data_IF_828952803999
#
_entry.id   IF_828952803999
#
_cell.length_a   1.000
_cell.length_b   1.000
_cell.length_c   1.000
_cell.angle_alpha   90.00
_cell.angle_beta   90.00
_cell.angle_gamma   90.00
#
_symmetry.space_group_name_H-M   'P 1'
#
loop_
_entity.id
_entity.type
_entity.pdbx_description
1 polymer ?
#
# COMPACT_ATOMS: atom_id res chain seq x y z
N UNK A 1 -15.01 -19.52 2.36
CA UNK A 1 -13.95 -19.49 3.46
C UNK A 1 -13.84 -18.06 4.08
N UNK A 2 -14.40 -18.03 5.20
CA UNK A 2 -13.94 -16.12 5.81
C UNK A 2 -12.55 -16.25 5.77
N UNK A 3 -12.73 -14.66 5.60
CA UNK A 3 -10.44 -14.81 5.74
C UNK A 3 -10.08 -14.53 6.99
N UNK A 4 -9.45 -14.92 7.82
CA UNK A 4 -8.42 -14.67 8.46
C UNK A 4 -8.94 -13.02 9.15
N UNK A 5 -8.72 -12.57 7.99
CA UNK A 5 -8.94 -11.50 8.67
C UNK A 5 -10.03 -10.40 9.06
N UNK A 6 -11.18 -11.00 8.38
CA UNK A 6 -12.41 -10.71 8.55
C UNK A 6 -12.76 -10.93 10.07
N UNK A 7 -12.49 -12.12 10.89
CA UNK A 7 -12.17 -12.22 12.22
C UNK A 7 -11.95 -11.05 12.81
N UNK A 8 -11.35 -10.30 12.50
CA UNK A 8 -10.43 -9.20 13.36
C UNK A 8 -11.77 -8.14 13.83
N UNK A 9 -11.40 -8.28 15.22
CA UNK A 9 -12.25 -7.41 16.29
C UNK A 9 -11.74 -5.80 16.75
N UNK A 10 -12.53 -5.05 16.36
CA UNK A 10 -12.48 -3.49 16.32
C UNK A 10 -13.17 -2.56 16.51
N UNK A 11 -13.01 -1.15 16.11
CA UNK A 11 -14.48 -0.01 15.82
C UNK A 11 -14.88 -0.09 14.74
N UNK A 12 -14.52 -0.94 13.71
CA UNK A 12 -14.45 -1.23 12.55
C UNK A 12 -15.95 -2.08 12.07
N UNK A 13 -16.63 -1.70 11.03
CA UNK A 13 -17.67 -2.22 10.71
C UNK A 13 -17.19 -2.78 8.40
N UNK A 14 -17.43 -3.76 8.27
CA UNK A 14 -16.89 -4.48 7.40
C UNK A 14 -18.36 -4.27 6.35
N UNK A 15 -17.91 -3.88 4.96
CA UNK A 15 -19.22 -3.65 3.85
C UNK A 15 -18.30 -3.78 2.21
N UNK A 16 -19.29 -3.77 1.69
CA UNK A 16 -19.07 -3.69 0.71
C UNK A 16 -19.76 -2.65 -0.52
N UNK A 17 -18.20 -1.89 -0.87
CA UNK A 17 -19.32 -0.63 -2.14
C UNK A 17 -19.13 -0.86 -3.51
N UNK A 18 -19.80 -0.50 -4.42
CA UNK A 18 -19.85 -0.46 -5.72
C UNK A 18 -19.00 0.42 -6.22
N UNK A 19 -17.86 -0.11 -7.31
CA UNK A 19 -16.74 1.10 -7.80
C UNK A 19 -16.60 -0.06 -9.44
N UNK A 20 -17.29 1.05 -10.01
CA UNK A 20 -17.08 0.59 -11.36
C UNK A 20 -17.18 -0.69 -12.11
N UNK A 21 -18.29 -1.15 -12.05
CA UNK A 21 -19.28 -3.03 -11.83
C UNK A 21 -18.23 -3.62 -10.82
N UNK A 22 -17.50 -3.27 -9.87
CA UNK A 22 -16.98 -4.39 -9.06
C UNK A 22 -17.33 -4.18 -7.84
N UNK A 23 -17.67 -5.18 -6.80
CA UNK A 23 -17.98 -4.65 -5.47
C UNK A 23 -16.07 -4.83 -4.74
N UNK A 24 -16.26 -3.69 -4.06
CA UNK A 24 -14.99 -3.55 -2.91
C UNK A 24 -14.92 -4.12 -1.69
N UNK A 25 -14.59 -4.27 -0.64
CA UNK A 25 -14.39 -4.43 0.73
C UNK A 25 -13.92 -3.23 1.48
N UNK A 26 -14.43 -2.80 2.54
CA UNK A 26 -13.59 -1.86 3.16
C UNK A 26 -14.02 -2.12 5.09
N UNK A 27 -13.25 -1.72 5.65
CA UNK A 27 -13.46 -1.73 7.09
C UNK A 27 -13.14 0.05 7.58
N UNK A 28 -14.17 0.53 7.79
CA UNK A 28 -14.45 1.98 8.27
C UNK A 28 -15.02 1.87 9.78
N UNK A 29 -15.03 3.27 10.08
CA UNK A 29 -15.45 3.78 10.91
C UNK A 29 -15.72 5.22 11.11
N UNK A 30 -15.80 6.21 12.41
CA UNK A 30 -16.00 7.05 12.25
C UNK A 30 -17.29 7.79 11.32
N UNK A 31 -18.14 8.99 11.55
CA UNK A 31 -19.15 8.98 10.86
C UNK A 31 -19.08 9.19 9.12
N UNK A 32 -19.69 8.60 9.02
CA UNK A 32 -19.64 9.47 7.30
C UNK A 32 -19.92 10.83 6.67
N UNK A 33 -20.39 11.71 7.59
CA UNK A 33 -20.25 13.30 7.36
C UNK A 33 -19.20 14.07 7.38
N UNK A 34 -17.84 13.25 8.08
CA UNK A 34 -16.66 13.45 8.37
C UNK A 34 -15.88 13.73 7.16
N UNK A 35 -14.76 14.27 6.64
CA UNK A 35 -13.98 14.07 6.13
C UNK A 35 -12.85 12.97 6.07
N UNK A 36 -13.08 12.45 4.58
CA UNK A 36 -12.57 11.13 4.36
C UNK A 36 -11.08 11.05 4.41
N UNK A 37 -10.87 10.00 5.75
CA UNK A 37 -9.18 9.45 4.99
C UNK A 37 -9.46 8.39 4.69
N UNK A 38 -8.64 8.09 3.73
CA UNK A 38 -8.86 6.71 3.12
C UNK A 38 -7.39 5.93 3.21
N UNK A 39 -7.50 4.72 3.67
CA UNK A 39 -6.21 3.74 3.76
C UNK A 39 -6.16 2.72 2.54
N UNK A 40 -4.85 3.05 1.97
CA UNK A 40 -4.60 2.02 0.78
C UNK A 40 -3.21 1.38 0.90
N UNK A 41 -3.58 -0.23 1.17
CA UNK A 41 -2.44 -1.12 2.08
C UNK A 41 -1.82 -1.32 0.64
N UNK A 42 -0.35 -1.94 1.14
CA UNK A 42 0.98 -2.37 0.32
C UNK A 42 0.35 -3.89 -0.43
N UNK A 43 1.54 -4.08 -1.31
CA UNK A 43 1.21 -5.31 -2.72
C UNK A 43 1.23 -6.66 -1.82
N UNK A 44 1.49 -6.79 -0.87
CA UNK A 44 1.56 -8.10 0.16
C UNK A 44 0.29 -8.02 0.98
N UNK A 45 -0.09 -6.64 1.15
CA UNK A 45 -1.20 -6.65 2.55
C UNK A 45 -2.68 -6.78 2.25
N UNK A 46 -3.43 -6.17 3.33
CA UNK A 46 -5.14 -5.72 2.85
C UNK A 46 -5.22 -4.54 3.59
N UNK A 47 -6.73 -4.22 3.52
CA UNK A 47 -7.05 -3.44 5.01
C UNK A 47 -6.44 -3.17 6.03
N UNK A 48 -6.25 -4.76 6.71
CA UNK A 48 -5.62 -5.09 7.99
C UNK A 48 -4.41 -4.62 8.38
N UNK A 49 -3.89 -3.85 7.18
CA UNK A 49 -2.32 -3.19 7.70
C UNK A 49 -2.64 -2.12 8.74
N UNK A 50 -3.93 -1.84 8.27
CA UNK A 50 -4.45 -0.25 9.16
C UNK A 50 -5.37 -0.78 10.46
N UNK A 51 -5.43 -2.18 11.39
CA UNK A 51 -5.71 -2.49 12.45
C UNK A 51 -5.69 -1.73 13.43
N UNK A 52 -4.38 -1.50 13.84
CA UNK A 52 -3.59 -0.78 14.22
C UNK A 52 -4.01 0.87 14.36
N UNK A 53 -3.76 1.49 13.37
CA UNK A 53 -4.46 2.79 13.05
C UNK A 53 -5.70 2.98 13.14
N UNK A 54 -6.54 2.17 12.76
CA UNK A 54 -8.16 2.73 12.59
C UNK A 54 -8.53 3.02 14.56
N UNK A 55 -8.40 2.00 14.91
CA UNK A 55 -8.42 2.09 16.92
C UNK A 55 -8.44 3.36 17.39
N UNK A 56 -6.57 4.02 17.06
CA UNK A 56 -6.41 5.41 17.18
C UNK A 56 -6.91 7.03 16.73
N UNK A 57 -7.82 6.62 15.64
CA UNK A 57 -8.31 7.42 15.20
C UNK A 57 -9.83 8.28 16.34
N UNK A 58 -10.64 6.93 16.77
CA UNK A 58 -11.60 7.40 17.46
C UNK A 58 -11.57 6.66 18.84
N UNK A 59 -10.46 7.05 19.61
CA UNK A 59 -9.84 6.69 20.73
C UNK A 59 -10.75 7.88 21.48
N UNK A 60 -11.82 7.12 22.62
CA UNK A 60 -12.35 8.07 23.47
C UNK A 60 -11.74 8.76 24.59
N UNK A 61 -10.11 8.32 25.23
CA UNK A 61 -9.65 8.38 26.01
C UNK A 61 -8.40 9.51 25.64
N UNK A 62 -8.26 10.53 24.15
CA UNK A 62 -7.48 11.27 24.08
C UNK A 62 -8.26 12.04 23.51
N UNK A 63 -7.67 12.81 22.04
CA UNK A 63 -8.71 14.00 21.63
C UNK A 63 -9.19 13.00 19.80
N UNK A 64 -10.16 12.35 19.91
CA UNK A 64 -10.65 11.76 18.69
C UNK A 64 -10.82 12.69 17.76
N UNK A 65 -9.93 12.31 16.33
CA UNK A 65 -10.58 13.03 15.30
C UNK A 65 -11.58 12.69 14.76
N UNK A 66 -12.42 14.01 13.81
CA UNK A 66 -13.36 14.07 13.48
C UNK A 66 -13.07 13.52 12.20
N UNK A 67 -12.95 12.01 11.76
CA UNK A 67 -12.64 11.69 10.42
C UNK A 67 -13.52 10.36 10.04
N UNK A 68 -13.59 10.40 8.71
CA UNK A 68 -14.38 9.05 8.56
C UNK A 68 -13.21 8.27 7.53
N UNK A 69 -12.84 7.47 8.41
CA UNK A 69 -11.37 6.57 8.34
C UNK A 69 -12.47 4.78 7.81
N UNK A 70 -11.54 5.35 6.30
CA UNK A 70 -12.07 3.89 5.23
C UNK A 70 -10.48 3.35 4.99
N UNK A 71 -10.31 2.10 5.62
CA UNK A 71 -9.42 1.25 5.06
C UNK A 71 -10.07 0.23 4.06
N UNK A 72 -9.07 0.35 2.40
CA UNK A 72 -9.89 0.04 1.65
C UNK A 72 -9.30 -1.37 1.13
N UNK A 73 -10.01 -2.79 0.85
CA UNK A 73 -9.43 -3.38 -0.08
C UNK A 73 -9.32 -3.52 -1.29
N UNK A 74 -7.88 -3.53 -2.11
CA UNK A 74 -8.05 -3.05 -3.66
C UNK A 74 -9.00 -4.11 -4.56
N UNK A 75 -8.79 -3.99 -5.50
CA UNK A 75 -9.33 -5.35 -5.99
C UNK A 75 -8.51 -6.61 -6.27
N UNK A 76 -8.82 -7.57 -5.90
CA UNK A 76 -8.30 -8.91 -5.95
C UNK A 76 -7.82 -9.77 -4.19
N UNK A 77 -7.80 -8.69 -3.54
CA UNK A 77 -7.69 -8.36 -1.83
C UNK A 77 -9.22 -8.65 -0.76
N UNK A 78 -8.49 -9.18 -0.09
CA UNK A 78 -9.45 -9.91 0.56
C UNK A 78 -11.49 -10.46 0.17
N UNK A 79 -11.88 -9.34 0.46
CA UNK A 79 -13.51 -9.85 -0.07
C UNK A 79 -13.97 -8.88 -1.48
N UNK A 80 -12.97 -8.43 -1.58
CA UNK A 80 -13.17 -7.20 -2.61
C UNK A 80 -13.16 -8.56 -4.19
N UNK A 81 -14.06 -7.90 -5.39
CA UNK A 81 -13.62 -8.67 -6.12
C UNK A 81 -12.50 -8.65 -7.04
N UNK A 82 -12.22 -10.58 -7.80
CA UNK A 82 -11.67 -10.46 -8.64
C UNK A 82 -11.44 -10.62 -9.99
N UNK A 83 -10.78 -9.98 -10.89
CA UNK A 83 -10.74 -9.28 -11.96
C UNK A 83 -9.44 -9.98 -12.55
N UNK A 84 -9.64 -10.39 -14.06
CA UNK A 84 -8.89 -11.36 -14.58
C UNK A 84 -7.91 -10.22 -15.10
N UNK A 85 -7.96 -8.81 -14.86
CA UNK A 85 -7.12 -8.31 -15.54
C UNK A 85 -7.48 -6.65 -14.47
N UNK A 86 -6.33 -5.62 -14.72
CA UNK A 86 -6.20 -4.63 -13.75
C UNK A 86 -5.87 -4.33 -12.91
N UNK A 87 -5.02 -4.69 -12.53
CA UNK A 87 -4.24 -4.45 -11.35
C UNK A 87 -2.64 -3.77 -11.30
N UNK A 88 -2.44 -2.85 -12.54
CA UNK A 88 -1.82 -1.74 -12.72
C UNK A 88 -2.20 -0.28 -11.59
N UNK A 89 -1.24 0.60 -11.55
CA UNK A 89 -1.60 1.79 -11.09
C UNK A 89 -2.55 2.25 -11.31
N UNK A 90 -2.89 2.86 -12.93
CA UNK A 90 -4.13 3.52 -13.32
C UNK A 90 -5.41 3.10 -12.96
N UNK A 91 -5.21 1.59 -13.42
CA UNK A 91 -6.76 1.00 -12.87
C UNK A 91 -7.02 1.10 -11.24
N UNK A 92 -6.32 0.61 -10.43
CA UNK A 92 -5.95 0.82 -9.36
C UNK A 92 -6.66 2.26 -8.73
N UNK A 93 -5.97 3.82 -8.85
CA UNK A 93 -6.44 4.62 -9.12
C UNK A 93 -7.83 4.88 -9.27
N UNK A 94 -8.07 4.62 -10.52
CA UNK A 94 -9.79 4.92 -11.14
C UNK A 94 -10.58 3.96 -10.07
N UNK A 95 -10.27 2.77 -9.25
CA UNK A 95 -11.30 2.76 -8.18
C UNK A 95 -11.30 3.20 -7.08
N UNK A 96 -10.00 3.70 -6.71
CA UNK A 96 -9.98 4.60 -5.50
C UNK A 96 -10.48 5.96 -5.84
N UNK A 97 -10.50 6.62 -6.54
CA UNK A 97 -11.01 7.55 -7.09
C UNK A 97 -12.91 7.97 -7.10
N UNK A 98 -13.30 6.12 -7.92
CA UNK A 98 -14.75 5.97 -7.59
C UNK A 98 -15.12 5.65 -6.33
N UNK A 99 -14.43 5.34 -5.60
CA UNK A 99 -14.59 4.61 -3.79
C UNK A 99 -14.91 5.95 -3.24
N UNK A 100 -14.53 6.98 -3.55
CA UNK A 100 -14.41 8.34 -2.85
C UNK A 100 -15.91 8.32 -3.17
N UNK A 101 -16.42 8.88 -4.69
CA UNK A 101 -17.50 9.21 -5.19
C UNK A 101 -18.34 8.26 -4.35
N UNK A 102 -18.25 7.29 -4.37
CA UNK A 102 -19.20 5.99 -4.08
C UNK A 102 -19.45 6.12 -2.51
N UNK A 103 -18.57 6.43 -1.76
CA UNK A 103 -18.33 7.38 0.03
C UNK A 103 -19.51 8.49 0.00
N UNK A 104 -19.54 9.26 -1.22
CA UNK A 104 -20.65 10.46 -1.19
C UNK A 104 -19.31 11.57 -0.89
N UNK A 105 -17.62 11.84 -1.05
CA UNK A 105 -17.35 12.78 -0.52
C UNK A 105 -16.78 13.10 -2.20
N UNK A 106 -16.20 14.37 -1.79
CA UNK A 106 -15.27 14.89 -2.98
C UNK A 106 -14.08 15.18 -2.94
N UNK A 107 -13.46 14.52 -1.56
CA UNK A 107 -12.23 15.14 -1.48
C UNK A 107 -11.74 13.74 -0.24
N UNK A 108 -10.92 13.14 -0.18
CA UNK A 108 -10.13 12.53 0.50
C UNK A 108 -8.55 12.88 1.04
N UNK A 109 -8.21 12.03 1.94
CA UNK A 109 -6.87 12.29 2.66
C UNK A 109 -6.22 10.95 2.21
N UNK A 110 -5.14 10.98 1.55
CA UNK A 110 -4.86 9.39 0.80
C UNK A 110 -3.92 8.95 2.14
N UNK A 111 -4.13 8.02 2.80
CA UNK A 111 -3.00 7.21 3.68
C UNK A 111 -2.25 5.87 2.92
N UNK A 112 -1.37 5.32 2.62
CA UNK A 112 -1.04 4.45 1.96
C UNK A 112 0.14 3.94 2.56
N UNK A 113 0.49 2.82 2.13
CA UNK A 113 1.67 1.46 2.33
C UNK A 113 1.89 1.46 0.94
N UNK A 114 3.58 1.39 0.87
CA UNK A 114 4.41 1.03 -0.33
C UNK A 114 3.76 1.45 -1.14
N UNK A 115 2.84 0.10 -2.22
CA UNK A 115 2.32 0.19 -3.48
C UNK A 115 1.01 1.11 -3.34
N UNK A 116 0.41 1.30 -2.47
CA UNK A 116 -0.67 2.07 -2.08
C UNK A 116 -0.18 3.77 -2.55
N UNK A 117 1.09 4.06 -1.69
CA UNK A 117 1.48 5.42 -2.43
C UNK A 117 1.44 5.56 -3.53
N UNK A 118 1.93 4.73 -4.62
CA UNK A 118 1.92 4.79 -5.97
C UNK A 118 0.70 5.39 -6.25
N UNK A 119 -0.01 4.49 -5.91
CA UNK A 119 -2.12 4.39 -6.31
C UNK A 119 -2.34 5.79 -6.48
N UNK A 120 -1.86 6.67 -4.86
CA UNK A 120 -2.66 8.40 -4.86
C UNK A 120 -1.34 9.32 -5.10
N UNK A 121 -0.46 8.89 -5.67
CA UNK A 121 0.30 9.76 -6.83
C UNK A 121 -0.24 9.49 -8.01
N UNK A 122 -0.83 8.58 -8.39
CA UNK A 122 -1.29 8.31 -10.11
C UNK A 122 -2.66 9.19 -9.76
N UNK A 123 -3.48 8.96 -8.80
CA UNK A 123 -4.42 9.51 -8.62
C UNK A 123 -4.39 10.95 -8.78
N UNK A 124 -3.47 11.49 -7.52
CA UNK A 124 -3.65 12.84 -7.86
C UNK A 124 -2.78 13.61 -9.13
N UNK A 125 -1.74 13.08 -9.69
CA UNK A 125 -1.28 13.25 -11.24
C UNK A 125 -2.33 13.38 -12.21
N UNK A 126 -3.87 12.87 -12.22
CA UNK A 126 -4.66 12.59 -13.30
C UNK A 126 -6.17 12.91 -12.40
N UNK A 127 -6.81 13.14 -11.21
CA UNK A 127 -7.55 14.50 -10.75
C UNK A 127 -7.10 14.64 -9.03
N UNK A 128 -6.26 15.85 -9.20
CA UNK A 128 -5.67 16.58 -8.39
C UNK A 128 -6.72 17.23 -7.42
N UNK A 129 -7.83 17.53 -7.33
CA UNK A 129 -9.28 17.41 -6.99
C UNK A 129 -9.51 16.71 -6.08
N UNK A 130 -9.79 15.73 -6.06
CA UNK A 130 -10.21 14.53 -5.39
C UNK A 130 -9.28 14.24 -4.21
N UNK A 131 -7.61 14.90 -4.07
CA UNK A 131 -6.88 14.11 -3.32
C UNK A 131 -6.63 15.57 -2.52
N UNK A 132 -7.06 15.59 -0.96
CA UNK A 132 -6.55 16.72 0.11
C UNK A 132 -5.31 16.83 0.10
N UNK A 133 -4.28 15.65 0.36
CA UNK A 133 -3.17 15.42 0.64
C UNK A 133 -2.90 13.64 0.54
N UNK A 134 -1.14 13.26 0.72
CA UNK A 134 -0.73 11.99 0.72
C UNK A 134 -0.30 11.98 2.17
N UNK A 135 -0.48 10.80 2.70
CA UNK A 135 0.16 10.09 3.80
C UNK A 135 1.03 9.25 3.23
N UNK A 136 2.23 8.39 2.86
CA UNK A 136 2.61 7.86 2.08
C UNK A 136 3.94 6.99 3.61
N UNK A 137 3.38 6.04 3.82
CA UNK A 137 4.30 5.26 4.42
C UNK A 137 5.37 4.10 3.44
N UNK A 138 6.34 4.05 3.62
CA UNK A 138 7.51 3.60 2.98
C UNK A 138 7.45 3.19 1.87
N UNK A 139 7.92 4.55 1.13
CA UNK A 139 7.29 4.63 -0.96
C UNK A 139 8.23 5.71 -1.14
N UNK A 140 9.15 5.47 -2.03
CA UNK A 140 9.95 7.07 -2.44
C UNK A 140 9.20 6.90 -3.73
N UNK A 141 9.20 8.59 -4.53
CA UNK A 141 8.29 8.99 -5.06
C UNK A 141 8.81 8.23 -6.61
N UNK A 142 7.85 7.87 -7.78
CA UNK A 142 8.45 7.07 -8.76
C UNK A 142 9.54 7.48 -9.44
N UNK A 143 9.27 9.06 -9.70
CA UNK A 143 10.72 9.77 -10.22
C UNK A 143 12.11 9.70 -9.99
N UNK A 144 11.88 9.17 -8.70
CA UNK A 144 13.44 9.13 -7.69
C UNK A 144 13.80 7.73 -8.32
N UNK A 145 12.76 6.73 -8.43
CA UNK A 145 13.45 5.27 -9.37
C UNK A 145 13.77 5.58 -10.66
N UNK A 146 13.09 6.55 -11.57
CA UNK A 146 13.29 6.83 -12.58
C UNK A 146 14.90 7.50 -12.90
N UNK A 147 15.12 8.19 -12.08
CA UNK A 147 16.16 8.93 -12.06
C UNK A 147 17.31 8.07 -11.60
N UNK A 148 17.57 7.03 -10.60
CA UNK A 148 18.44 6.39 -10.02
C UNK A 148 18.74 5.32 -11.05
N UNK A 149 17.77 4.89 -11.83
CA UNK A 149 17.82 4.10 -13.05
C UNK A 149 18.58 4.19 -14.08
N UNK A 150 18.64 5.58 -14.56
CA UNK A 150 19.39 6.95 -15.43
C UNK A 150 20.79 6.34 -14.86
N UNK A 151 21.05 6.31 -13.64
CA UNK A 151 22.52 6.57 -13.13
C UNK A 151 23.12 5.54 -13.04
N UNK A 152 22.84 4.07 -13.00
CA UNK A 152 22.93 3.20 -12.53
C UNK A 152 24.85 2.79 -11.99
N UNK A 153 25.27 3.61 -12.47
CA UNK A 153 26.79 3.69 -12.13
C UNK A 153 26.83 4.64 -10.78
N UNK A 154 25.77 5.62 -10.27
CA UNK A 154 26.00 6.42 -8.97
C UNK A 154 26.22 5.68 -7.31
N UNK A 155 26.61 5.75 -6.68
CA UNK A 155 26.78 5.26 -5.76
C UNK A 155 25.63 4.98 -4.74
N UNK A 156 24.32 6.06 -5.09
CA UNK A 156 23.20 6.24 -4.43
C UNK A 156 22.56 5.08 -5.12
N UNK A 157 22.67 4.52 -6.59
CA UNK A 157 21.73 3.57 -6.90
C UNK A 157 22.45 2.19 -6.61
N UNK A 158 23.89 2.28 -5.92
CA UNK A 158 24.55 1.16 -5.84
C UNK A 158 23.93 0.54 -4.18
N UNK A 159 23.91 1.26 -3.29
CA UNK A 159 23.62 1.34 -2.35
C UNK A 159 22.15 1.26 -1.97
N UNK A 160 21.24 1.82 -2.72
CA UNK A 160 19.71 1.74 -2.38
C UNK A 160 19.32 1.26 -3.34
N UNK A 161 19.34 1.23 -4.58
CA UNK A 161 18.53 0.64 -5.34
C UNK A 161 18.80 -0.92 -6.28
N UNK A 162 20.25 -1.19 -6.56
CA UNK A 162 21.01 -2.16 -7.18
C UNK A 162 20.87 -3.61 -5.65
N UNK A 163 21.04 -3.74 -4.68
CA UNK A 163 20.00 -4.84 -3.60
C UNK A 163 18.31 -5.00 -3.93
N UNK A 164 17.78 -3.87 -4.20
CA UNK A 164 16.45 -4.11 -4.24
C UNK A 164 16.06 -4.66 -5.92
N UNK A 165 16.87 -4.36 -7.12
CA UNK A 165 16.42 -4.73 -7.76
C UNK A 165 16.73 -5.85 -8.11
N UNK A 166 18.34 -6.47 -7.80
CA UNK A 166 18.65 -7.92 -7.53
C UNK A 166 17.64 -8.72 -6.88
N UNK A 167 17.29 -8.26 -5.44
CA UNK A 167 16.27 -9.57 -5.02
C UNK A 167 14.86 -9.54 -5.66
N UNK A 168 14.43 -8.07 -6.07
CA UNK A 168 13.02 -8.23 -6.94
C UNK A 168 13.76 -9.15 -8.19
N UNK A 169 14.68 -8.92 -9.05
CA UNK A 169 15.13 -9.72 -10.08
C UNK A 169 15.13 -11.00 -10.02
N UNK A 170 15.54 -11.97 -8.99
CA UNK A 170 15.45 -12.94 -8.78
C UNK A 170 13.88 -13.68 -8.14
N UNK A 171 13.68 -13.13 -7.38
CA UNK A 171 12.14 -12.87 -7.10
C UNK A 171 10.94 -12.94 -7.83
N UNK A 172 10.82 -12.10 -8.46
CA UNK A 172 10.25 -11.82 -9.73
C UNK A 172 10.01 -12.50 -11.38
N UNK A 173 11.60 -13.92 -10.95
CA UNK A 173 10.95 -14.59 -12.29
C UNK A 173 9.99 -15.35 -11.84
N UNK A 174 8.74 -14.78 -13.12
CA UNK A 174 7.49 -16.12 -12.77
C UNK A 174 8.30 -17.31 -13.58
N UNK A 175 8.52 -18.15 -12.43
CA UNK A 175 8.43 -19.62 -12.15
C UNK A 175 6.84 -19.95 -12.25
N UNK A 176 5.89 -19.27 -12.60
CA UNK A 176 4.58 -18.93 -12.67
C UNK A 176 5.10 -20.32 -14.13
N UNK A 177 4.80 -21.44 -13.74
CA UNK A 177 5.03 -22.60 -14.99
C UNK A 177 3.41 -21.77 -15.81
N UNK A 178 3.60 -20.98 -16.97
CA UNK A 178 2.40 -20.56 -17.82
C UNK A 178 2.05 -22.63 -18.06
N UNK A 179 0.82 -22.32 -17.25
CA UNK A 179 0.44 -23.68 -17.04
C UNK A 179 -0.11 -24.38 -18.20
N UNK A 180 1.11 -24.89 -19.29
CA UNK A 180 0.75 -25.54 -19.88
C UNK A 180 -0.06 -26.80 -19.37
N UNK A 181 -1.48 -26.70 -19.47
CA UNK A 181 -2.79 -27.69 -19.13
C UNK A 181 -2.54 -29.24 -18.96
N UNK A 182 -1.40 -29.59 -19.16
CA UNK A 182 -1.41 -30.98 -18.80
C UNK A 182 0.43 -31.51 -18.24
N UNK A 183 0.00 -32.14 -17.26
CA UNK A 183 0.90 -33.18 -16.80
C UNK A 183 1.74 -32.83 -15.25
N UNK A 184 1.07 -32.13 -14.52
CA UNK A 184 1.32 -32.46 -13.19
C UNK A 184 0.29 -32.01 -11.92
N UNK A 185 0.18 -33.01 -11.31
CA UNK A 185 -0.65 -33.27 -10.26
C UNK A 185 -1.13 -32.03 -9.38
N UNK A 186 -2.32 -31.47 -9.03
CA UNK A 186 -3.04 -30.45 -8.79
C UNK A 186 -1.98 -30.14 -7.33
N UNK A 187 -2.14 -30.87 -6.48
CA UNK A 187 -1.26 -31.18 -5.01
C UNK A 187 0.41 -30.80 -5.69
N UNK A 188 1.12 -31.15 -6.35
CA UNK A 188 2.14 -30.25 -7.11
C UNK A 188 2.26 -28.58 -7.13
N UNK A 189 1.08 -28.56 -7.73
CA UNK A 189 0.81 -27.00 -8.23
C UNK A 189 0.84 -26.28 -7.15
N UNK A 190 0.18 -26.83 -5.87
CA UNK A 190 -0.05 -26.43 -4.33
C UNK A 190 0.71 -26.12 -3.59
N UNK A 191 1.37 -27.05 -3.72
CA UNK A 191 2.86 -27.02 -2.61
C UNK A 191 3.95 -26.68 -3.28
N UNK A 192 3.99 -25.67 -4.39
CA UNK A 192 4.60 -24.83 -5.20
C UNK A 192 3.90 -22.97 -4.91
N UNK A 193 3.16 -23.03 -4.35
CA UNK A 193 1.93 -21.79 -4.44
C UNK A 193 2.46 -21.51 -2.77
N UNK A 194 2.25 -23.04 -2.02
CA UNK A 194 2.51 -22.43 -0.84
C UNK A 194 3.78 -21.81 -0.55
N UNK A 195 4.88 -22.89 -0.96
CA UNK A 195 6.07 -22.15 -0.96
C UNK A 195 6.61 -21.02 -1.39
N UNK A 196 5.56 -20.35 -2.32
CA UNK A 196 5.49 -18.88 -2.99
C UNK A 196 5.16 -17.94 -1.92
N UNK A 197 4.06 -18.44 -1.25
CA UNK A 197 3.58 -17.93 -0.29
C UNK A 197 4.50 -17.83 0.71
N UNK A 198 5.07 -18.44 1.40
CA UNK A 198 5.84 -18.54 2.71
C UNK A 198 6.95 -17.65 2.52
N UNK A 199 7.39 -17.83 1.57
CA UNK A 199 8.81 -17.02 1.05
C UNK A 199 8.20 -15.66 0.89
N UNK A 200 7.34 -15.33 0.37
CA UNK A 200 7.22 -13.68 0.01
C UNK A 200 6.86 -13.15 1.34
N UNK A 201 6.14 -14.01 2.37
CA UNK A 201 5.70 -13.81 3.52
C UNK A 201 6.98 -13.12 4.57
N UNK A 202 8.12 -14.28 4.54
CA UNK A 202 9.12 -14.16 5.00
C UNK A 202 10.08 -13.18 4.58
N UNK A 203 10.27 -12.59 3.39
CA UNK A 203 10.83 -11.26 2.83
C UNK A 203 9.99 -10.56 2.90
N UNK A 204 9.22 -10.68 3.07
CA UNK A 204 8.17 -9.17 3.25
C UNK A 204 8.99 -9.16 5.08
N UNK A 205 8.64 -9.84 5.62
CA UNK A 205 8.67 -9.66 6.97
C UNK A 205 10.28 -9.15 7.63
N UNK A 206 11.09 -9.90 6.88
CA UNK A 206 12.73 -9.82 6.92
C UNK A 206 13.03 -7.84 6.83
N UNK A 207 11.86 -7.10 6.08
CA UNK A 207 11.64 -5.48 6.04
C UNK A 207 11.47 -4.94 7.36
N UNK A 208 10.95 -5.52 8.19
CA UNK A 208 10.48 -4.94 9.58
C UNK A 208 11.45 -4.39 10.04
N UNK A 209 11.22 -3.56 11.19
CA UNK A 209 12.20 -3.48 11.92
C UNK A 209 12.84 -4.68 13.08
N UNK A 210 13.51 -4.26 13.77
CA UNK A 210 14.44 -5.83 14.37
C UNK A 210 13.70 -5.95 15.39
N UNK A 211 13.52 -6.90 15.68
CA UNK A 211 12.29 -7.68 16.67
C UNK A 211 11.20 -7.79 16.64
N UNK A 212 10.75 -6.81 15.43
CA UNK A 212 9.22 -6.85 15.40
C UNK A 212 8.35 -8.20 14.94
N UNK A 213 9.38 -8.83 13.83
CA UNK A 213 8.38 -10.24 13.45
C UNK A 213 8.37 -11.53 14.73
N UNK A 214 8.89 -11.09 15.37
CA UNK A 214 8.96 -11.71 16.84
C UNK A 214 7.95 -11.52 18.11
N UNK A 215 7.69 -10.21 17.76
CA UNK A 215 5.96 -9.46 18.64
C UNK A 215 4.93 -10.40 18.43
N UNK A 216 4.05 -10.39 18.72
CA UNK A 216 2.60 -11.11 18.82
C UNK A 216 2.04 -9.99 17.45
N UNK A 217 2.01 -8.74 17.27
CA UNK A 217 1.41 -7.76 16.03
C UNK A 217 2.21 -8.90 14.85
N UNK A 218 3.62 -8.99 15.18
CA UNK A 218 4.63 -9.15 14.01
C UNK A 218 3.84 -10.40 13.82
N UNK A 219 3.67 -11.22 14.35
CA UNK A 219 3.13 -12.91 14.25
C UNK A 219 1.82 -12.85 13.57
N UNK A 220 1.46 -12.67 14.05
CA UNK A 220 -0.35 -12.10 13.47
C UNK A 220 -0.01 -11.09 12.22
N UNK A 221 0.68 -10.18 11.76
CA UNK A 221 0.61 -9.92 10.44
C UNK A 221 1.46 -10.74 9.52
N UNK A 222 2.37 -11.44 9.53
CA UNK A 222 2.55 -12.67 8.65
C UNK A 222 1.79 -13.19 8.70
N UNK A 223 0.64 -13.61 9.43
CA UNK A 223 -0.27 -14.96 9.55
C UNK A 223 -1.43 -14.22 8.82
N UNK A 224 -1.65 -12.98 8.70
CA UNK A 224 -3.08 -12.34 7.90
C UNK A 224 -2.19 -12.08 6.42
N UNK A 225 -1.25 -11.77 5.87
CA UNK A 225 -0.34 -11.55 4.74
C UNK A 225 -0.61 -13.20 4.29
N UNK A 226 -0.04 -14.51 5.09
CA UNK A 226 -0.35 -15.60 4.28
C UNK A 226 -1.42 -15.65 4.27
N UNK A 227 -2.79 -15.91 5.00
CA UNK A 227 -4.33 -16.06 4.90
C UNK A 227 -4.73 -15.71 3.49
N UNK A 228 -3.89 -13.82 3.04
CA UNK A 228 -4.74 -12.83 2.03
C UNK A 228 -4.08 -13.50 1.04
N UNK A 229 -2.96 -13.98 1.03
CA UNK A 229 -2.52 -14.78 -0.69
C UNK A 229 -3.16 -15.66 -0.85
N UNK A 230 -3.21 -17.04 0.22
CA UNK A 230 -3.81 -17.85 0.21
C UNK A 230 -4.99 -18.59 -0.18
N UNK A 231 -6.19 -17.14 0.13
CA UNK A 231 -7.40 -17.08 -0.12
C UNK A 231 -7.34 -15.64 -1.82
N UNK A 232 -6.98 -15.36 -2.38
CA UNK A 232 -6.69 -15.08 -3.49
C UNK A 232 -6.05 -14.17 -4.15
N UNK A 233 -4.90 -12.73 -3.18
CA UNK A 233 -4.27 -12.06 -3.32
C UNK A 233 -2.88 -12.22 -3.72
N UNK A 234 -2.68 -13.81 -4.51
CA UNK A 234 -1.42 -13.84 -4.56
C UNK A 234 -1.45 -13.50 -5.86
N UNK A 235 -2.30 -13.32 -7.08
CA UNK A 235 -2.37 -12.86 -8.61
C UNK A 235 -2.13 -11.50 -8.07
N UNK A 236 -2.34 -10.72 -8.04
CA UNK A 236 -2.53 -9.06 -7.52
C UNK A 236 -1.45 -8.58 -6.68
N UNK A 237 -1.05 -9.23 -5.88
CA UNK A 237 0.37 -9.00 -5.13
C UNK A 237 1.72 -9.11 -6.49
N UNK A 238 1.45 -10.34 -6.84
CA UNK A 238 2.45 -10.88 -7.77
C UNK A 238 2.34 -9.50 -9.21
N UNK A 239 1.22 -9.03 -9.41
CA UNK A 239 0.70 -8.20 -10.58
C UNK A 239 1.55 -6.71 -10.28
N UNK A 240 1.25 -6.63 -9.00
CA UNK A 240 2.17 -4.66 -8.29
C UNK A 240 3.41 -5.26 -8.29
N UNK A 241 3.59 -6.33 -7.53
CA UNK A 241 5.72 -6.35 -7.65
C UNK A 241 6.06 -6.08 -9.52
N UNK A 242 5.37 -6.81 -9.95
CA UNK A 242 6.14 -7.15 -11.60
C UNK A 242 5.81 -5.73 -12.09
N UNK A 243 5.00 -4.76 -11.47
CA UNK A 243 5.20 -3.40 -12.04
C UNK A 243 6.02 -3.10 -12.10
N UNK A 244 6.95 -2.62 -10.29
CA UNK A 244 8.01 -2.69 -10.16
C UNK A 244 8.88 -3.23 -10.84
N UNK A 245 9.43 -4.03 -11.39
CA UNK A 245 10.43 -5.11 -11.46
C UNK A 245 10.74 -5.54 -13.30
N UNK A 246 9.29 -5.34 -13.89
CA UNK A 246 9.15 -5.50 -15.16
C UNK A 246 8.20 -4.45 -15.85
N UNK A 247 8.35 -3.68 -15.46
CA UNK A 247 7.26 -2.86 -16.28
C UNK A 247 7.53 -2.69 -18.04
N UNK A 248 6.35 -3.00 -18.28
CA UNK A 248 6.03 -2.97 -20.23
C UNK A 248 6.76 -1.58 -20.17
N UNK A 249 7.76 -1.52 -21.14
CA UNK A 249 8.52 -0.10 -20.42
C UNK A 249 7.88 1.20 -21.73
N UNK A 250 6.68 0.74 -22.49
CA UNK A 250 5.73 1.69 -22.89
C UNK A 250 4.89 2.21 -22.09
N UNK A 251 4.10 1.19 -21.09
CA UNK A 251 2.95 1.88 -20.07
C UNK A 251 3.60 2.34 -19.04
N UNK A 252 5.32 1.75 -18.79
CA UNK A 252 5.67 2.08 -17.58
C UNK A 252 6.25 3.91 -17.85
N UNK A 253 6.36 4.01 -18.85
CA UNK A 253 7.01 5.57 -19.26
C UNK A 253 5.72 6.63 -19.50
N UNK A 254 4.30 5.84 -19.75
CA UNK A 254 3.59 6.74 -19.79
C UNK A 254 3.36 7.03 -18.45
N UNK A 255 3.06 5.90 -17.55
CA UNK A 255 2.98 6.38 -16.31
C UNK A 255 4.06 7.31 -15.86
N UNK A 256 4.78 7.09 -15.63
CA UNK A 256 6.21 8.14 -14.99
C UNK A 256 6.08 9.30 -15.67
N UNK A 257 5.29 9.85 -17.16
CA UNK A 257 5.30 10.77 -17.70
C UNK A 257 3.79 11.49 -17.12
N UNK A 258 2.56 10.65 -16.66
CA UNK A 258 1.49 11.50 -15.99
C UNK A 258 2.20 12.03 -15.11
N UNK A 259 3.04 11.20 -13.73
CA UNK A 259 3.54 11.71 -13.17
C UNK A 259 3.88 13.04 -13.08
N UNK A 260 4.86 13.29 -13.80
CA UNK A 260 5.35 14.71 -14.20
C UNK A 260 4.57 15.80 -13.02
N UNK A 261 3.17 16.23 -13.65
CA UNK A 261 2.14 17.18 -13.57
C UNK A 261 1.64 16.62 -11.82
N UNK A 262 2.17 15.91 -11.27
CA UNK A 262 1.89 15.54 -9.72
C UNK A 262 2.58 16.64 -8.80
N UNK A 263 3.27 17.21 -9.31
CA UNK A 263 4.25 18.67 -8.40
C UNK A 263 3.05 19.59 -7.65
N UNK A 264 1.94 19.14 -8.01
CA UNK A 264 0.71 20.34 -7.70
C UNK A 264 0.02 20.17 -6.20
N UNK A 265 0.65 18.22 -5.65
CA UNK A 265 0.44 18.44 -4.29
C UNK A 265 1.50 17.76 -3.20
N UNK A 266 2.79 18.14 -3.85
CA UNK A 266 4.30 18.21 -2.87
C UNK A 266 3.55 18.75 -2.17
N UNK A 267 3.07 19.98 -1.87
CA UNK A 267 3.23 20.92 -0.68
C UNK A 267 2.53 19.72 0.54
N UNK A 268 1.36 19.16 -0.05
CA UNK A 268 0.51 18.56 0.87
C UNK A 268 0.38 16.97 0.63
N UNK A 269 1.99 16.63 0.94
CA UNK A 269 2.46 15.09 0.22
C UNK A 269 3.42 15.13 2.32
N UNK A 270 3.25 14.26 2.97
CA UNK A 270 4.07 13.68 3.51
C UNK A 270 4.35 12.28 3.73
N UNK A 271 5.72 11.75 3.98
CA UNK A 271 6.70 11.16 3.29
C UNK A 271 7.08 10.03 5.02
N UNK A 272 6.34 9.42 5.44
CA UNK A 272 6.59 8.50 6.44
C UNK A 272 7.52 7.15 6.72
N UNK A 273 9.06 7.06 6.73
CA UNK A 273 9.67 6.22 6.46
C UNK A 273 10.53 5.45 7.89
N UNK A 274 10.53 4.25 7.98
CA UNK A 274 11.32 3.45 8.84
C UNK A 274 12.35 3.75 8.78
N UNK A 275 13.62 4.17 10.06
CA UNK A 275 14.73 4.11 10.11
C UNK A 275 15.72 2.89 9.69
N UNK A 276 14.82 1.77 9.48
CA UNK A 276 15.41 0.33 9.66
C UNK A 276 14.99 -0.35 8.61
N UNK A 277 14.05 0.86 7.29
CA UNK A 277 13.24 0.31 6.20
C UNK A 277 14.17 -0.15 5.09
N UNK A 278 14.94 -1.77 5.08
CA UNK A 278 15.22 -1.81 3.77
C UNK A 278 14.75 -2.11 2.24
N UNK A 279 13.59 -1.81 2.55
CA UNK A 279 12.79 -1.91 1.15
C UNK A 279 13.26 -0.80 0.47
N UNK A 280 12.14 0.37 1.28
CA UNK A 280 12.47 1.44 0.78
C UNK A 280 13.27 2.45 1.91
N UNK A 281 14.18 2.63 2.12
CA UNK A 281 15.78 3.31 2.67
C UNK A 281 15.01 4.30 2.72
N UNK A 282 15.31 5.19 3.88
CA UNK A 282 15.41 6.55 4.39
C UNK A 282 15.95 7.39 3.11
N UNK A 283 17.09 7.38 3.00
CA UNK A 283 18.01 8.32 1.89
C UNK A 283 17.15 8.10 0.39
N UNK A 284 16.63 7.01 -0.20
CA UNK A 284 15.73 7.02 -1.20
C UNK A 284 14.60 8.10 -1.10
N UNK A 285 14.17 7.56 0.18
CA UNK A 285 12.46 8.46 -0.07
C UNK A 285 13.18 10.28 0.07
N UNK A 286 14.11 10.43 1.06
CA UNK A 286 14.53 12.00 1.06
C UNK A 286 14.90 12.45 -0.29
N UNK A 287 15.20 11.31 -1.15
CA UNK A 287 14.84 12.29 -2.30
C UNK A 287 14.34 12.47 -3.49
N UNK A 288 12.67 12.28 -2.60
CA UNK A 288 11.94 12.43 -3.49
C UNK A 288 11.18 14.00 -3.13
N UNK A 289 11.74 14.53 -2.23
CA UNK A 289 11.56 15.79 -2.51
C UNK A 289 10.32 17.03 -2.06
N UNK A 290 9.73 15.59 -1.08
CA UNK A 290 8.76 16.23 -0.23
C UNK A 290 8.82 16.38 1.46
N UNK A 291 7.89 16.51 1.84
CA UNK A 291 8.19 16.66 3.56
C UNK A 291 8.49 15.34 4.19
N UNK A 292 9.48 14.91 4.50
CA UNK A 292 10.22 13.23 4.85
C UNK A 292 10.01 12.95 6.41
N UNK A 293 9.52 12.29 7.04
CA UNK A 293 9.83 12.28 8.46
C UNK A 293 10.71 10.23 8.74
N UNK A 294 11.63 10.70 9.18
CA UNK A 294 12.38 9.59 9.62
C UNK A 294 11.87 8.82 11.25
N UNK A 295 10.92 7.17 11.01
CA UNK A 295 10.56 7.10 12.21
C UNK A 295 11.92 5.96 12.82
N UNK A 296 12.30 6.28 13.67
CA UNK A 296 13.13 5.52 14.92
C UNK A 296 12.23 4.26 15.20
N UNK A 297 13.88 3.17 14.99
CA UNK A 297 13.12 1.65 15.82
C UNK A 297 11.88 1.27 14.20
N UNK A 298 11.86 1.64 13.45
CA UNK A 298 10.61 1.41 12.67
C UNK A 298 11.16 0.71 11.18
N UNK A 299 10.81 -0.42 10.61
CA UNK A 299 10.59 -0.74 9.68
C UNK A 299 9.88 -0.10 8.27
N UNK A 300 9.37 -1.62 7.73
CA UNK A 300 8.68 -0.91 6.51
C UNK A 300 7.27 -1.07 6.28
N UNK A 301 7.07 -1.77 8.19
CA UNK A 301 5.43 -2.23 8.40
C UNK A 301 5.01 -0.59 9.46
N UNK A 302 5.50 0.30 8.86
CA UNK A 302 5.06 1.35 9.50
C UNK A 302 3.46 1.68 10.29
N UNK A 303 2.51 1.01 9.75
CA UNK A 303 1.04 0.80 10.11
C UNK A 303 0.98 0.32 11.21
N UNK A 304 1.55 -0.95 11.59
CA UNK A 304 1.65 -1.97 12.58
C UNK A 304 2.42 -1.59 13.80
N UNK A 305 3.75 -0.97 13.09
CA UNK A 305 5.39 -1.29 14.02
C UNK A 305 4.97 0.32 15.04
N UNK A 306 4.28 1.24 14.39
CA UNK A 306 4.05 2.93 14.92
C UNK A 306 3.25 3.38 14.70
N UNK A 307 1.69 2.94 14.34
CA UNK A 307 0.73 3.48 14.01
C UNK A 307 0.56 4.58 14.57
N UNK A 308 0.54 5.36 15.90
CA UNK A 308 0.91 6.47 16.86
C UNK A 308 1.68 7.57 15.65
N UNK A 309 2.89 6.83 14.91
CA UNK A 309 3.74 8.25 13.76
C UNK A 309 2.41 8.63 12.69
N UNK A 310 1.48 7.80 12.32
CA UNK A 310 0.69 7.64 11.13
C UNK A 310 -0.39 8.20 11.51
N UNK A 311 -0.53 8.28 12.64
CA UNK A 311 -2.01 9.20 13.43
C UNK A 311 -1.66 10.61 13.47
N UNK A 312 -0.42 10.93 14.31
CA UNK A 312 -0.07 11.77 14.44
C UNK A 312 0.07 13.15 12.97
N UNK A 313 0.28 12.14 11.63
CA UNK A 313 0.54 13.10 10.31
C UNK A 313 -0.59 13.28 9.81
N UNK A 314 -1.63 12.46 10.09
CA UNK A 314 -3.09 12.63 10.01
C UNK A 314 -3.70 13.89 10.70
N UNK A 315 -3.48 13.77 11.75
CA UNK A 315 -3.61 15.29 13.14
C UNK A 315 -2.95 16.55 11.91
N UNK A 316 -1.60 16.33 11.98
CA UNK A 316 -0.96 17.49 11.93
C UNK A 316 -1.82 17.83 10.16
N UNK A 317 -2.05 16.99 9.44
CA UNK A 317 -2.86 17.32 8.37
C UNK A 317 -3.88 18.15 8.15
N UNK A 318 -5.11 17.48 8.93
CA UNK A 318 -6.13 17.85 9.46
C UNK A 318 -5.98 19.43 10.05
N UNK A 319 -5.25 19.59 10.87
CA UNK A 319 -4.94 20.74 11.05
C UNK A 319 -4.48 21.81 10.42
N UNK A 320 -3.86 21.66 9.17
CA UNK A 320 -3.69 22.30 8.15
C UNK A 320 -4.57 22.46 7.38
N UNK A 321 -5.70 22.21 6.93
CA UNK A 321 -6.63 22.35 6.14
C UNK A 321 -7.45 23.52 6.74
N UNK A 322 -7.52 24.49 5.57
CA UNK A 322 -8.14 25.46 6.26
C UNK A 322 -9.84 25.53 6.86
N UNK A 323 -10.42 25.84 7.93
CA UNK A 323 -11.76 25.06 8.47
C UNK A 323 -12.85 25.96 7.15
N UNK A 324 -13.29 25.03 6.60
CA UNK A 324 -14.77 24.72 5.83
C UNK A 324 -14.40 24.58 4.26
N UNK A 325 -13.16 23.65 4.22
CA UNK A 325 -12.80 23.07 2.78
C UNK A 325 -13.70 21.64 2.62
#
# INVERSE_FOLDING_TARGET
MTSLSDSLTGPWRHRLIHVRGQRLHIAECGRPSDPLVLFIHGSTGGWFEWREVLPLLNDDSGDPLPVHAVAISMRGYGQSDRTPQGYDPFEAAQDIASSIRSLGHSTALLVCQGFGTWVAWTLASRQPNLVSGIIGCGAAHPKVWLNQLKSPWSEDFRSSLAPLLRRSWWDSRPRVPQLRRNKFSTQAAEARQQRLIERIVRESMSTAGEGFAETPEGKQTAELMADSLTSGALRPALAHMNWWTRPAPVAFRKWLGAMEGSSKNDEHTVLLVGEQDTRTPPALVELSSTHVRVIPGCGHFLPVEKPQAVVQAIRDHLHWLPEGS
#
